data_IF_462755513476
#
_entry.id   IF_462755513476
#
_cell.length_a   1.000
_cell.length_b   1.000
_cell.length_c   1.000
_cell.angle_alpha   90.00
_cell.angle_beta   90.00
_cell.angle_gamma   90.00
#
_symmetry.space_group_name_H-M   'P 1'
#
loop_
_entity.id
_entity.type
_entity.pdbx_description
1 polymer ?
#
# COMPACT_ATOMS: atom_id res chain seq x y z
N UNK A 1 -9.11 0.17 63.07
CA UNK A 1 -7.52 -0.17 62.20
C UNK A 1 -7.72 -0.02 60.84
N UNK A 2 -7.23 0.88 60.03
CA UNK A 2 -7.66 1.02 58.80
C UNK A 2 -6.79 0.65 57.81
N UNK A 3 -7.16 -0.29 57.31
CA UNK A 3 -6.49 -1.19 56.08
C UNK A 3 -6.83 -0.31 54.41
N UNK A 4 -5.30 0.15 54.17
CA UNK A 4 -5.60 0.91 52.94
C UNK A 4 -5.29 -0.49 52.07
N UNK A 5 -6.06 -0.07 51.05
CA UNK A 5 -6.08 -0.93 49.57
C UNK A 5 -4.78 -0.28 48.61
N UNK A 6 -3.63 -1.01 48.36
CA UNK A 6 -2.34 -0.11 47.35
C UNK A 6 -3.36 -0.10 45.84
N UNK A 7 -3.94 0.79 45.46
CA UNK A 7 -3.86 1.23 43.88
C UNK A 7 -3.23 0.75 43.07
N UNK A 8 -3.06 0.24 41.99
CA UNK A 8 -2.19 -0.36 41.14
C UNK A 8 -2.44 0.75 39.70
N UNK A 9 -1.49 2.16 39.76
CA UNK A 9 -1.82 3.14 39.06
C UNK A 9 -1.09 2.25 37.92
N UNK A 10 -1.40 1.99 36.70
CA UNK A 10 -0.56 1.40 35.52
C UNK A 10 -0.65 2.68 34.70
N UNK A 11 0.19 3.41 35.03
CA UNK A 11 0.68 4.28 34.26
C UNK A 11 1.02 3.59 32.35
N UNK A 12 0.03 4.11 31.25
CA UNK A 12 0.25 3.49 30.37
C UNK A 12 1.16 4.66 29.42
N UNK A 13 2.32 4.49 29.20
CA UNK A 13 3.30 5.40 29.11
C UNK A 13 2.68 5.29 27.45
N UNK A 14 2.21 6.24 26.40
CA UNK A 14 1.71 6.30 25.35
C UNK A 14 2.97 6.81 24.50
N UNK A 15 3.66 6.16 24.35
CA UNK A 15 4.49 5.94 23.50
C UNK A 15 3.91 7.15 22.04
N UNK A 16 4.41 7.88 21.47
CA UNK A 16 3.63 9.15 20.79
C UNK A 16 4.43 8.63 19.43
N UNK A 17 4.18 7.36 19.42
CA UNK A 17 3.96 6.44 18.05
C UNK A 17 3.44 6.98 16.30
N UNK A 18 3.46 8.29 16.11
CA UNK A 18 3.65 8.97 14.81
C UNK A 18 3.80 7.98 13.68
N UNK A 19 2.58 8.58 13.45
CA UNK A 19 2.36 7.81 11.73
C UNK A 19 3.75 8.50 10.65
N UNK A 20 4.12 7.26 9.84
CA UNK A 20 4.92 7.36 9.04
C UNK A 20 4.76 8.42 7.96
N UNK A 21 5.70 9.30 7.99
CA UNK A 21 5.79 10.74 7.31
C UNK A 21 6.39 9.97 5.84
N UNK A 22 5.14 9.76 4.69
CA UNK A 22 6.11 9.41 3.27
C UNK A 22 6.60 10.67 2.55
N UNK A 23 6.49 11.86 2.58
CA UNK A 23 6.99 12.99 2.77
C UNK A 23 8.53 13.12 3.19
N UNK A 24 8.77 12.62 4.05
CA UNK A 24 10.12 13.11 4.84
C UNK A 24 10.84 11.91 4.95
N UNK A 25 10.41 10.44 4.05
CA UNK A 25 11.66 9.58 3.53
C UNK A 25 11.96 9.47 2.72
N UNK A 26 13.40 9.10 2.45
CA UNK A 26 14.02 8.38 1.03
C UNK A 26 13.07 8.12 0.13
N UNK A 27 13.17 7.94 -1.07
CA UNK A 27 12.34 7.20 -1.96
C UNK A 27 13.38 5.89 -1.64
N UNK A 28 14.26 5.51 -1.40
CA UNK A 28 14.50 4.17 -1.61
C UNK A 28 13.79 3.13 -0.31
N UNK A 29 14.08 4.48 0.74
CA UNK A 29 12.98 3.12 1.90
C UNK A 29 11.37 3.15 1.87
N UNK A 30 11.29 3.80 0.75
CA UNK A 30 9.87 3.46 0.47
C UNK A 30 9.74 2.39 -0.68
N UNK A 31 10.80 2.24 -1.84
CA UNK A 31 10.94 0.75 -2.24
C UNK A 31 11.30 -0.30 -1.66
N UNK A 32 12.11 0.03 -0.46
CA UNK A 32 12.16 -1.31 0.58
C UNK A 32 11.24 -1.81 1.20
N UNK A 33 10.23 -0.76 1.96
CA UNK A 33 9.12 -1.06 2.60
C UNK A 33 8.09 -1.83 1.68
N UNK A 34 8.13 -1.25 -0.02
CA UNK A 34 7.27 -1.77 -1.06
C UNK A 34 7.43 -3.29 -1.20
N UNK A 35 8.88 -3.54 -1.21
CA UNK A 35 9.26 -5.23 -1.40
C UNK A 35 8.82 -6.09 -0.58
N UNK A 36 9.22 -5.03 0.94
CA UNK A 36 8.70 -6.20 2.11
C UNK A 36 7.33 -6.40 2.12
N UNK A 37 6.44 -5.42 2.05
CA UNK A 37 4.91 -5.84 1.82
C UNK A 37 4.58 -6.71 0.84
N UNK A 38 4.95 -6.40 -0.45
CA UNK A 38 4.57 -7.60 -1.30
C UNK A 38 5.26 -9.01 -0.88
N UNK A 39 5.98 -9.35 -0.19
CA UNK A 39 6.21 -10.67 0.46
C UNK A 39 5.22 -10.91 1.58
N UNK A 40 4.77 -9.49 2.24
CA UNK A 40 4.07 -9.91 3.42
C UNK A 40 2.55 -9.73 3.62
N UNK A 41 2.02 -8.87 2.72
CA UNK A 41 0.92 -8.60 2.87
C UNK A 41 -0.52 -9.63 2.45
N UNK A 42 -1.06 -9.78 3.42
CA UNK A 42 -1.90 -10.79 3.65
C UNK A 42 -2.83 -10.84 2.71
N UNK A 43 -3.95 -12.32 2.47
CA UNK A 43 -5.42 -12.05 1.27
C UNK A 43 -5.63 -11.18 1.50
N UNK A 44 -5.77 -10.68 2.92
CA UNK A 44 -7.51 -9.77 3.56
C UNK A 44 -6.79 -8.08 2.68
N UNK A 45 -5.71 -7.85 2.57
CA UNK A 45 -5.32 -6.52 2.45
C UNK A 45 -5.06 -7.04 0.83
N UNK A 46 -4.84 -7.75 -0.02
CA UNK A 46 -5.03 -8.04 -1.45
C UNK A 46 -6.14 -8.20 -1.88
N UNK A 47 -7.39 -8.54 -1.11
CA UNK A 47 -8.86 -8.51 -1.20
C UNK A 47 -9.36 -6.98 -1.41
N UNK A 48 -8.94 -6.78 -0.14
CA UNK A 48 -9.49 -5.39 0.06
C UNK A 48 -9.46 -4.26 -1.40
N UNK A 49 -7.81 -4.39 -1.97
CA UNK A 49 -7.08 -3.29 -2.79
C UNK A 49 -8.13 -4.06 -4.42
N UNK A 50 -8.65 -4.96 -4.35
CA UNK A 50 -8.81 -5.67 -5.44
C UNK A 50 -10.71 -4.94 -5.50
N UNK A 51 -11.45 -5.13 -3.86
CA UNK A 51 -12.66 -4.49 -4.03
C UNK A 51 -12.77 -3.01 -4.30
N UNK A 52 -11.61 -2.55 -4.04
CA UNK A 52 -11.83 -1.21 -3.98
C UNK A 52 -11.40 -0.09 -5.59
N UNK A 53 -10.27 -0.82 -6.00
CA UNK A 53 -10.37 -0.83 -7.81
C UNK A 53 -11.32 -1.29 -8.30
N UNK A 54 -12.43 -2.57 -8.12
CA UNK A 54 -13.29 -2.36 -8.39
C UNK A 54 -14.66 -1.46 -8.98
N UNK A 55 -14.30 -1.09 -7.23
CA UNK A 55 -15.73 0.22 -6.67
C UNK A 55 -15.16 1.36 -7.27
N UNK A 56 -13.63 1.53 -7.77
CA UNK A 56 -13.41 2.93 -8.47
C UNK A 56 -13.71 2.60 -9.94
N UNK A 57 -13.98 1.54 -10.42
CA UNK A 57 -14.57 0.92 -12.01
C UNK A 57 -13.24 0.92 -12.65
N UNK A 58 -12.40 0.24 -12.58
CA UNK A 58 -10.96 0.17 -13.09
C UNK A 58 -11.21 -1.43 -13.53
N UNK A 59 -12.07 -2.24 -12.72
CA UNK A 59 -12.28 -3.60 -13.34
C UNK A 59 -13.32 -3.18 -14.23
N UNK A 60 -14.15 -2.62 -14.92
CA UNK A 60 -15.06 -2.41 -15.47
C UNK A 60 -14.98 -2.13 -16.69
N UNK A 61 -15.16 -2.61 -18.22
CA UNK A 61 -14.33 -2.40 -19.79
C UNK A 61 -15.28 -1.23 -20.32
N UNK A 62 -16.34 -0.80 -19.41
CA UNK A 62 -17.12 0.38 -19.55
C UNK A 62 -16.89 1.49 -19.03
N UNK A 63 -15.86 1.98 -18.14
CA UNK A 63 -14.76 2.97 -17.60
C UNK A 63 -14.39 3.44 -18.62
N UNK A 64 -13.65 4.65 -18.71
CA UNK A 64 -12.86 5.46 -19.48
C UNK A 64 -11.31 4.75 -18.92
N UNK A 65 -11.30 4.83 -17.40
CA UNK A 65 -9.90 4.11 -17.42
C UNK A 65 -10.08 2.94 -16.84
N UNK A 66 -9.45 1.34 -17.44
CA UNK A 66 -9.82 0.32 -16.87
C UNK A 66 -8.57 -0.30 -17.34
N UNK A 67 -8.36 -1.74 -16.81
CA UNK A 67 -7.34 -2.86 -16.78
C UNK A 67 -8.36 -3.37 -18.43
N UNK A 68 -7.23 -3.80 -18.94
CA UNK A 68 -7.51 -5.15 -20.33
C UNK A 68 -7.15 -6.48 -20.09
N UNK A 69 -6.81 -6.53 -19.38
CA UNK A 69 -5.81 -8.01 -19.13
C UNK A 69 -6.91 -8.92 -18.04
N UNK A 70 -6.89 -10.24 -18.44
CA UNK A 70 -7.84 -10.50 -17.65
C UNK A 70 -7.65 -10.89 -15.84
N UNK A 71 -8.59 -10.67 -15.08
CA UNK A 71 -9.13 -10.11 -13.64
C UNK A 71 -7.74 -11.41 -12.94
N UNK A 72 -7.82 -12.27 -13.44
CA UNK A 72 -6.89 -13.64 -12.67
C UNK A 72 -5.33 -13.06 -12.55
N UNK A 73 -4.81 -11.97 -14.16
CA UNK A 73 -3.39 -11.93 -14.09
C UNK A 73 -2.82 -11.04 -13.22
N UNK A 74 -3.93 -9.73 -13.00
CA UNK A 74 -3.70 -8.83 -12.54
C UNK A 74 -3.04 -9.08 -10.69
N UNK A 75 -3.45 -9.77 -9.59
CA UNK A 75 -2.80 -10.35 -8.57
C UNK A 75 -1.26 -10.17 -8.46
N UNK A 76 -1.10 -11.00 -9.98
CA UNK A 76 0.56 -11.13 -10.02
C UNK A 76 1.56 -9.57 -10.77
N UNK A 77 0.37 -8.72 -11.47
CA UNK A 77 1.39 -7.99 -11.61
C UNK A 77 1.15 -6.71 -10.75
N UNK A 78 -0.06 -6.96 -9.99
CA UNK A 78 0.23 -5.76 -8.52
C UNK A 78 0.96 -6.57 -7.38
N UNK A 79 1.66 -7.49 -7.16
CA UNK A 79 3.03 -7.85 -6.36
C UNK A 79 3.92 -7.24 -7.24
N UNK A 80 4.21 -7.39 -8.24
CA UNK A 80 5.68 -6.94 -8.90
C UNK A 80 6.03 -5.66 -8.99
N UNK A 81 4.56 -4.75 -9.24
CA UNK A 81 4.57 -3.19 -8.92
C UNK A 81 4.81 -2.74 -7.59
N UNK A 82 4.88 -3.66 -6.24
CA UNK A 82 5.28 -3.48 -5.40
C UNK A 82 7.11 -3.87 -4.77
N UNK A 83 6.92 -5.04 -5.72
CA UNK A 83 8.30 -5.63 -5.38
C UNK A 83 9.61 -5.00 -6.32
N UNK A 84 8.86 -4.51 -7.31
CA UNK A 84 10.36 -4.07 -7.93
C UNK A 84 9.59 -2.79 -8.50
N UNK A 85 8.59 -1.76 -7.82
CA UNK A 85 8.53 -0.10 -8.58
C UNK A 85 9.89 0.14 -9.71
N UNK A 86 9.42 0.76 -10.58
CA UNK A 86 10.44 1.89 -10.90
C UNK A 86 10.87 3.22 -10.65
N UNK A 87 9.46 3.89 -9.92
CA UNK A 87 9.04 4.64 -9.47
C UNK A 87 7.93 4.85 -8.23
N UNK A 88 8.04 5.48 -6.79
CA UNK A 88 7.93 5.59 -6.08
C UNK A 88 7.43 7.04 -5.60
N UNK A 89 6.58 7.71 -5.55
CA UNK A 89 6.08 9.05 -4.90
C UNK A 89 5.27 8.93 -3.57
N UNK A 90 5.85 9.82 -3.11
CA UNK A 90 5.15 10.29 -1.18
C UNK A 90 3.75 11.39 -2.28
N UNK A 91 2.70 10.93 -1.55
CA UNK A 91 1.33 11.62 -2.00
C UNK A 91 0.70 11.97 -1.00
N UNK A 92 1.36 12.73 -0.31
CA UNK A 92 0.58 13.52 1.18
C UNK A 92 1.63 12.95 1.99
N UNK A 93 0.71 12.79 3.61
CA UNK A 93 1.34 12.70 4.76
C UNK A 93 1.90 10.80 4.96
N UNK A 94 1.00 10.04 4.70
CA UNK A 94 1.37 8.94 4.98
C UNK A 94 1.33 8.05 3.47
N UNK A 95 0.81 8.51 2.92
CA UNK A 95 0.27 7.62 1.11
C UNK A 95 1.40 7.70 0.09
N UNK A 96 1.65 6.73 -0.52
CA UNK A 96 2.99 6.10 -1.72
C UNK A 96 1.95 5.65 -2.47
N UNK A 97 2.42 6.27 -3.95
CA UNK A 97 2.48 5.46 -5.61
C UNK A 97 3.07 4.51 -5.62
N UNK A 98 2.95 3.51 -6.15
CA UNK A 98 4.26 2.50 -6.94
C UNK A 98 3.78 2.30 -8.05
N UNK A 99 4.96 2.72 -8.77
CA UNK A 99 4.70 2.51 -10.30
C UNK A 99 5.51 1.61 -11.16
N UNK A 100 5.13 0.81 -12.18
CA UNK A 100 6.32 -0.20 -12.57
C UNK A 100 5.26 -0.51 -13.89
N UNK A 101 6.43 -0.31 -14.92
CA UNK A 101 5.69 -0.30 -16.34
C UNK A 101 6.25 -1.57 -17.17
N UNK A 102 4.87 -2.10 -17.11
CA UNK A 102 5.01 -3.78 -18.05
C UNK A 102 4.88 -3.86 -19.08
N UNK A 103 5.52 -2.32 -20.42
CA UNK A 103 6.30 -2.65 -21.52
C UNK A 103 7.29 -4.12 -22.08
N UNK A 104 6.50 -4.74 -23.11
CA UNK A 104 5.50 -4.41 -23.92
C UNK A 104 4.09 -4.82 -23.96
N UNK A 105 3.75 -5.33 -22.79
CA UNK A 105 2.32 -5.69 -22.46
C UNK A 105 1.51 -4.54 -22.15
N UNK A 106 0.80 -4.58 -23.22
CA UNK A 106 -0.59 -2.99 -22.28
C UNK A 106 -1.48 -3.73 -21.50
N UNK A 107 -1.62 -2.90 -20.27
CA UNK A 107 -2.41 -3.78 -19.37
C UNK A 107 -3.75 -2.79 -18.87
N UNK A 108 -3.83 -1.88 -19.73
CA UNK A 108 -5.34 -1.26 -19.36
C UNK A 108 -5.49 0.08 -21.03
N UNK A 109 -6.54 0.56 -20.73
CA UNK A 109 -6.86 1.98 -21.78
C UNK A 109 -7.36 2.89 -21.04
N UNK A 110 -7.02 3.92 -21.12
CA UNK A 110 -7.83 5.28 -20.55
C UNK A 110 -8.05 5.92 -22.08
N UNK A 111 -10.04 5.69 -22.49
CA UNK A 111 -10.35 5.99 -23.56
C UNK A 111 -9.51 5.29 -24.73
N UNK A 112 -8.96 5.93 -26.01
CA UNK A 112 -8.51 4.84 -26.94
C UNK A 112 -6.28 5.11 -26.55
N UNK A 113 -6.43 5.23 -25.30
CA UNK A 113 -5.06 5.60 -25.24
C UNK A 113 -4.51 4.26 -24.17
N UNK A 114 -3.59 3.05 -24.78
CA UNK A 114 -2.74 2.05 -24.35
C UNK A 114 -2.11 2.41 -23.84
N UNK A 115 -2.25 1.99 -22.49
CA UNK A 115 -1.17 2.40 -20.64
C UNK A 115 -0.85 0.67 -20.61
N UNK A 116 0.61 0.71 -20.35
CA UNK A 116 1.61 -0.05 -19.92
C UNK A 116 2.11 -0.30 -18.48
N UNK A 117 2.05 0.10 -17.66
CA UNK A 117 2.11 0.52 -16.56
C UNK A 117 0.95 0.22 -15.47
N UNK A 118 1.43 -0.23 -14.35
CA UNK A 118 0.68 -0.21 -13.17
C UNK A 118 0.58 0.85 -11.84
N UNK A 119 -0.41 1.26 -11.27
CA UNK A 119 -0.03 2.58 -10.22
C UNK A 119 -0.41 1.42 -9.37
N UNK A 120 -0.05 1.52 -7.73
CA UNK A 120 -0.61 1.04 -7.02
C UNK A 120 -0.74 1.92 -6.16
N UNK A 121 -0.96 2.08 -4.98
CA UNK A 121 -1.55 3.40 -3.69
C UNK A 121 -1.43 2.22 -2.62
N UNK A 122 -0.22 2.99 -1.45
CA UNK A 122 -0.63 2.27 -0.20
C UNK A 122 -0.72 3.43 0.77
N UNK A 123 -0.82 2.96 1.59
CA UNK A 123 -1.27 4.03 3.03
C UNK A 123 -0.45 3.40 4.21
N UNK A 124 0.24 3.88 4.61
CA UNK A 124 1.63 3.61 5.62
C UNK A 124 1.17 4.20 7.28
N UNK A 125 0.11 4.57 7.26
CA UNK A 125 -0.37 5.59 8.35
C UNK A 125 0.00 4.43 9.95
N UNK A 126 -0.11 3.28 10.05
CA UNK A 126 -0.15 1.87 10.90
C UNK A 126 1.38 1.82 10.97
N UNK A 127 2.57 1.95 10.13
CA UNK A 127 4.10 1.91 10.27
C UNK A 127 3.99 3.00 11.44
N UNK A 128 5.16 2.95 12.92
CA UNK A 128 5.29 3.47 13.22
C UNK A 128 6.51 4.38 12.44
N UNK A 129 6.91 5.77 13.33
CA UNK A 129 8.18 6.72 13.33
C UNK A 129 9.08 6.40 14.67
N UNK A 130 10.08 6.63 15.26
CA UNK A 130 10.99 5.63 14.03
C UNK A 130 10.79 4.48 13.38
N UNK A 131 11.21 4.30 12.03
CA UNK A 131 11.01 3.06 11.75
C UNK A 131 11.71 1.68 12.82
N UNK A 132 10.75 0.90 12.88
CA UNK A 132 11.40 -0.11 13.74
C UNK A 132 12.38 -1.58 13.37
N UNK A 133 13.41 -1.89 13.54
CA UNK A 133 14.23 -2.68 13.10
C UNK A 133 13.63 -3.98 12.24
N UNK A 134 12.37 -4.16 13.05
CA UNK A 134 11.88 -5.66 12.40
C UNK A 134 10.38 -4.74 12.09
N UNK A 135 9.95 -4.22 10.83
CA UNK A 135 8.93 -3.58 9.87
C UNK A 135 7.77 -4.49 10.07
N UNK A 136 8.07 -5.58 9.78
CA UNK A 136 7.29 -7.01 9.25
C UNK A 136 5.55 -6.91 9.98
N UNK A 137 5.85 -6.75 11.11
CA UNK A 137 4.71 -7.20 12.11
C UNK A 137 3.55 -5.41 11.76
N UNK A 138 4.38 -4.69 11.46
CA UNK A 138 3.44 -3.33 11.41
C UNK A 138 2.78 -3.84 9.84
N UNK A 139 3.68 -4.33 8.86
CA UNK A 139 3.34 -4.53 7.45
C UNK A 139 1.97 -5.30 7.08
N UNK A 140 1.76 -5.90 8.01
CA UNK A 140 0.45 -6.78 7.91
C UNK A 140 -0.97 -5.83 8.45
N UNK A 141 -0.81 -4.68 9.00
CA UNK A 141 -1.66 -3.57 9.01
C UNK A 141 -1.78 -2.72 8.01
N UNK A 142 -0.71 -2.05 7.27
CA UNK A 142 -0.70 -1.43 5.64
C UNK A 142 -1.57 -1.84 5.05
N UNK A 143 -2.74 -0.52 4.29
CA UNK A 143 -3.47 -0.42 3.79
C UNK A 143 -3.02 -0.57 2.50
N UNK A 144 -3.60 -1.26 1.03
CA UNK A 144 -3.32 -1.39 -0.02
C UNK A 144 -4.63 -0.70 -0.53
N UNK A 145 -4.85 0.42 -0.97
CA UNK A 145 -6.19 1.17 -1.24
C UNK A 145 -6.63 0.76 -2.53
N UNK A 146 -5.51 0.97 -3.84
CA UNK A 146 -5.91 0.76 -5.19
C UNK A 146 -5.21 0.71 -5.91
N UNK A 147 -5.46 -0.46 -7.07
CA UNK A 147 -4.55 -0.01 -8.45
C UNK A 147 -5.38 -0.16 -9.41
N UNK A 148 -4.87 0.26 -10.67
CA UNK A 148 -5.44 0.82 -11.49
C UNK A 148 -3.93 0.72 -12.81
N UNK A 149 -4.52 1.24 -14.01
CA UNK A 149 -3.71 1.33 -15.31
C UNK A 149 -2.60 2.61 -15.44
N UNK A 150 -1.46 2.95 -15.50
CA UNK A 150 -1.32 4.18 -15.88
C UNK A 150 0.24 3.62 -16.73
#
# INVERSE_FOLDING_TARGET
MKHALPGCLVLLISLDSHALSTAQLPPETLHSLGQTLAQTAGSSQWQQLWQRSRAAGYLDPRSELHFTLAQAQLPALAKATLASAQQVSAEGVSLARYRRDFHPTEIGLHGQTRLSALCLWVDWRTVPTPLPIDTRPHLRQVSLLRAQPC
#
